data_IF_035815678010
#
_entry.id   IF_035815678010
#
_cell.length_a   1.000
_cell.length_b   1.000
_cell.length_c   1.000
_cell.angle_alpha   90.00
_cell.angle_beta   90.00
_cell.angle_gamma   90.00
#
_symmetry.space_group_name_H-M   'P 1'
#
loop_
_entity.id
_entity.type
_entity.pdbx_description
1 polymer ?
#
# COMPACT_ATOMS: atom_id res chain seq x y z
N UNK A 1 -37.81 2.13 55.30
CA UNK A 1 -36.26 1.79 55.37
C UNK A 1 -37.15 0.67 53.95
N UNK A 2 -36.83 1.13 53.00
CA UNK A 2 -36.40 0.68 51.18
C UNK A 2 -36.35 1.18 50.37
N UNK A 3 -35.48 1.37 49.56
CA UNK A 3 -35.64 1.81 48.61
C UNK A 3 -34.41 3.00 48.33
N UNK A 4 -32.87 3.30 48.16
CA UNK A 4 -32.29 4.31 47.48
C UNK A 4 -30.92 3.46 46.24
N UNK A 5 -31.13 1.72 46.67
CA UNK A 5 -30.50 1.39 46.10
C UNK A 5 -30.26 0.61 44.81
N UNK A 6 -31.24 0.56 43.76
CA UNK A 6 -31.47 0.03 42.95
C UNK A 6 -31.20 1.22 41.11
N UNK A 7 -31.07 2.38 41.59
CA UNK A 7 -31.01 3.05 40.41
C UNK A 7 -29.69 3.33 40.19
N UNK A 8 -28.42 3.30 40.93
CA UNK A 8 -26.81 3.48 40.12
C UNK A 8 -26.35 1.95 39.48
N UNK A 9 -26.99 1.14 40.01
CA UNK A 9 -26.74 -0.47 38.91
C UNK A 9 -27.22 -0.21 37.43
N UNK A 10 -27.91 0.35 37.40
CA UNK A 10 -29.06 0.28 35.95
C UNK A 10 -27.65 1.18 34.95
N UNK A 11 -27.47 2.07 35.43
CA UNK A 11 -26.66 3.31 34.58
C UNK A 11 -25.29 2.24 34.22
N UNK A 12 -24.36 2.24 34.93
CA UNK A 12 -22.96 1.57 34.73
C UNK A 12 -23.18 0.38 33.86
N UNK A 13 -24.39 -0.65 34.19
CA UNK A 13 -25.33 -1.53 33.81
C UNK A 13 -25.39 -1.27 32.10
N UNK A 14 -26.16 -0.51 31.48
CA UNK A 14 -26.50 0.66 30.32
C UNK A 14 -25.47 1.11 29.64
N UNK A 15 -24.38 1.67 30.47
CA UNK A 15 -23.13 2.05 29.32
C UNK A 15 -21.83 1.28 29.05
N UNK A 16 -21.94 0.03 30.15
CA UNK A 16 -21.03 -1.09 29.47
C UNK A 16 -21.80 -1.47 28.71
N UNK A 17 -22.75 -2.04 28.32
CA UNK A 17 -23.71 -2.40 27.20
C UNK A 17 -23.41 -1.54 25.88
N UNK A 18 -23.52 -0.40 25.84
CA UNK A 18 -23.70 0.29 24.78
C UNK A 18 -22.13 0.15 24.31
N UNK A 19 -21.07 0.80 25.55
CA UNK A 19 -19.95 0.16 25.00
C UNK A 19 -19.01 -0.72 24.47
N UNK A 20 -19.81 -1.90 24.96
CA UNK A 20 -19.67 -3.15 24.30
C UNK A 20 -21.05 -3.65 23.19
N UNK A 21 -21.82 -2.86 22.66
CA UNK A 21 -22.48 -2.63 21.20
C UNK A 21 -21.49 -1.69 20.62
N UNK A 22 -20.71 -0.72 20.76
CA UNK A 22 -20.28 0.16 19.73
C UNK A 22 -19.08 -0.32 19.30
N UNK A 23 -18.50 -1.31 20.36
CA UNK A 23 -17.29 -1.66 20.26
C UNK A 23 -17.20 -2.86 18.99
N UNK A 24 -18.54 -3.58 19.18
CA UNK A 24 -19.16 -5.05 18.33
C UNK A 24 -19.08 -4.58 17.01
N UNK A 25 -20.38 -3.19 16.95
CA UNK A 25 -20.60 -2.79 15.88
C UNK A 25 -19.33 -2.23 15.15
N UNK A 26 -18.34 -1.34 15.49
CA UNK A 26 -16.84 -1.00 15.07
C UNK A 26 -16.23 -2.61 14.35
N UNK A 27 -16.21 -3.50 15.18
CA UNK A 27 -15.77 -5.24 14.79
C UNK A 27 -16.25 -5.44 13.57
N UNK A 28 -17.54 -5.35 13.68
CA UNK A 28 -18.91 -5.86 12.48
C UNK A 28 -18.97 -5.03 11.28
N UNK A 29 -18.43 -3.63 11.08
CA UNK A 29 -18.24 -2.79 9.88
C UNK A 29 -17.02 -2.60 9.12
N UNK A 30 -16.02 -3.99 9.92
CA UNK A 30 -14.96 -4.36 9.11
C UNK A 30 -15.27 -5.42 8.27
N UNK A 31 -16.38 -6.12 8.22
CA UNK A 31 -16.44 -7.30 7.61
C UNK A 31 -16.91 -7.14 6.28
N UNK A 32 -17.53 -5.89 5.43
CA UNK A 32 -19.01 -5.52 4.87
C UNK A 32 -17.22 -4.73 3.51
N UNK A 33 -16.42 -5.09 3.62
CA UNK A 33 -14.76 -4.34 2.52
C UNK A 33 -15.70 -5.17 1.18
N UNK A 34 -16.43 -4.29 0.37
CA UNK A 34 -16.77 -4.99 -0.93
C UNK A 34 -15.90 -4.43 -1.68
N UNK A 35 -15.14 -5.20 -2.53
CA UNK A 35 -14.25 -5.24 -3.65
C UNK A 35 -14.31 -4.45 -4.83
N UNK A 36 -13.78 -3.33 -4.81
CA UNK A 36 -13.69 -2.28 -5.98
C UNK A 36 -13.22 -2.71 -7.20
N UNK A 37 -12.85 -1.79 -8.05
CA UNK A 37 -12.03 -2.16 -9.39
C UNK A 37 -10.59 -1.70 -9.15
N UNK A 38 -9.63 -2.71 -9.19
CA UNK A 38 -8.13 -2.94 -8.42
C UNK A 38 -8.16 -4.01 -7.58
N UNK A 39 -8.99 -4.02 -6.80
CA UNK A 39 -8.91 -5.26 -5.62
C UNK A 39 -9.07 -4.48 -4.66
N UNK A 40 -8.94 -3.30 -4.48
CA UNK A 40 -8.99 -2.48 -3.57
C UNK A 40 -10.74 -1.84 -2.54
N UNK A 41 -10.27 -2.01 -1.12
CA UNK A 41 -12.02 -1.61 -0.68
C UNK A 41 -12.56 -0.08 -1.49
N UNK A 42 -14.21 -0.41 -1.79
CA UNK A 42 -15.00 0.76 -2.08
C UNK A 42 -14.81 1.45 -1.31
N UNK A 43 -14.64 2.84 -1.68
CA UNK A 43 -14.75 4.40 -1.58
C UNK A 43 -15.86 4.37 -1.13
N UNK A 44 -15.43 5.08 0.70
CA UNK A 44 -16.35 5.18 1.30
C UNK A 44 -16.43 6.59 1.92
N UNK A 45 -16.87 7.23 3.24
CA UNK A 45 -16.31 8.48 3.81
C UNK A 45 -15.44 8.59 4.51
N UNK A 46 -15.07 7.18 5.07
CA UNK A 46 -14.15 7.88 5.71
C UNK A 46 -12.92 7.70 4.94
N UNK A 47 -12.45 6.72 3.69
CA UNK A 47 -11.51 6.36 2.50
C UNK A 47 -11.66 8.01 2.01
N UNK A 48 -12.55 9.13 1.48
CA UNK A 48 -12.91 9.84 0.47
C UNK A 48 -12.40 11.24 1.79
N UNK A 49 -13.00 11.54 2.85
CA UNK A 49 -12.89 12.60 3.48
C UNK A 49 -12.09 12.71 4.88
N UNK A 50 -11.93 11.25 5.32
CA UNK A 50 -11.03 11.61 7.13
C UNK A 50 -9.72 10.35 6.67
N UNK A 51 -9.76 9.80 5.72
CA UNK A 51 -8.29 9.41 5.40
C UNK A 51 -7.20 10.63 4.99
N UNK A 52 -7.38 11.11 3.88
CA UNK A 52 -6.49 12.27 3.49
C UNK A 52 -5.89 13.09 4.23
N UNK A 53 -7.07 13.26 5.33
CA UNK A 53 -6.65 14.84 6.14
C UNK A 53 -5.85 14.21 7.03
N UNK A 54 -6.13 13.31 7.75
CA UNK A 54 -5.52 12.54 8.16
C UNK A 54 -4.35 11.61 7.99
N UNK A 55 -3.83 11.32 6.86
CA UNK A 55 -2.61 11.06 6.18
C UNK A 55 -1.92 12.72 6.03
N UNK A 56 -2.07 13.33 5.66
CA UNK A 56 -1.58 14.54 5.32
C UNK A 56 -1.37 15.76 6.68
N UNK A 57 -1.72 15.20 7.77
CA UNK A 57 -1.90 15.85 8.93
C UNK A 57 -0.36 14.81 9.75
N UNK A 58 -0.70 13.29 9.88
CA UNK A 58 -0.34 12.50 10.45
C UNK A 58 1.72 12.38 9.27
N UNK A 59 1.73 12.63 8.44
CA UNK A 59 2.58 13.24 7.45
C UNK A 59 3.70 14.40 7.74
N UNK A 60 2.66 15.17 7.82
CA UNK A 60 3.48 16.47 7.68
C UNK A 60 4.24 16.35 9.06
N UNK A 61 3.47 15.66 10.49
CA UNK A 61 4.04 16.05 11.44
C UNK A 61 5.10 15.04 11.83
N UNK A 62 5.36 14.21 10.83
CA UNK A 62 6.15 13.22 10.89
C UNK A 62 7.85 13.89 10.16
N UNK A 63 7.32 15.10 9.85
CA UNK A 63 8.82 15.81 8.53
C UNK A 63 8.69 15.21 7.35
N UNK A 64 7.51 14.48 6.75
CA UNK A 64 7.56 14.16 5.39
C UNK A 64 6.84 15.36 4.53
N UNK A 65 7.15 15.14 3.37
CA UNK A 65 6.77 16.30 2.22
C UNK A 65 5.10 15.90 2.04
N UNK A 66 4.35 16.74 2.13
CA UNK A 66 3.07 16.57 2.32
C UNK A 66 2.40 17.97 1.45
N UNK A 67 2.30 17.90 0.17
CA UNK A 67 1.24 18.99 -0.48
C UNK A 67 -0.23 18.82 -0.34
N UNK A 68 -0.79 20.46 0.10
CA UNK A 68 -1.77 20.28 0.30
C UNK A 68 -2.27 21.03 -1.06
N UNK A 69 -1.93 20.96 -2.19
CA UNK A 69 -2.45 21.15 -3.16
C UNK A 69 -3.60 19.59 -3.85
N UNK A 70 -4.24 20.61 -4.59
CA UNK A 70 -5.35 19.15 -5.22
C UNK A 70 -4.81 17.84 -5.81
N UNK A 71 -4.91 16.82 -5.91
CA UNK A 71 -4.57 15.89 -7.07
C UNK A 71 -5.00 15.87 -8.46
N UNK A 72 -4.55 15.30 -9.54
CA UNK A 72 -5.24 14.99 -10.77
C UNK A 72 -5.23 13.84 -11.11
N UNK A 73 -6.29 13.88 -11.85
CA UNK A 73 -6.88 12.29 -12.23
C UNK A 73 -5.79 11.01 -12.50
N UNK A 74 -4.49 11.67 -13.38
CA UNK A 74 -3.60 10.52 -13.37
C UNK A 74 -2.68 10.53 -12.18
N UNK A 75 -2.31 11.43 -10.89
CA UNK A 75 -1.91 10.69 -9.84
C UNK A 75 -2.84 10.61 -8.91
N UNK A 76 -4.26 10.79 -9.10
CA UNK A 76 -5.24 9.49 -8.54
C UNK A 76 -5.22 7.86 -8.63
N UNK A 77 -4.92 8.12 -9.87
CA UNK A 77 -5.17 6.78 -10.45
C UNK A 77 -3.89 5.96 -10.30
N UNK A 78 -2.56 7.16 -10.32
CA UNK A 78 -1.07 6.28 -9.79
C UNK A 78 -1.28 6.02 -8.62
N UNK A 79 -1.98 6.77 -7.36
CA UNK A 79 -2.01 5.88 -6.15
C UNK A 79 -3.15 4.90 -6.23
N UNK A 80 -3.84 4.66 -6.97
CA UNK A 80 -4.67 3.80 -6.69
C UNK A 80 -4.17 2.30 -7.52
N UNK A 81 -3.50 2.65 -8.30
CA UNK A 81 -2.56 1.96 -8.81
C UNK A 81 -1.77 0.60 -7.56
N UNK A 82 -0.68 1.65 -7.19
CA UNK A 82 0.30 1.63 -6.09
C UNK A 82 -0.86 0.50 -4.96
N UNK A 83 -2.30 0.84 -4.90
CA UNK A 83 -2.62 0.12 -3.51
C UNK A 83 -2.16 -1.22 -3.55
N UNK A 84 -2.41 -1.86 -4.58
CA UNK A 84 -2.26 -3.30 -4.91
C UNK A 84 -0.98 -4.06 -4.88
N UNK A 85 0.07 -3.01 -4.97
CA UNK A 85 1.78 -3.41 -4.76
C UNK A 85 2.04 -3.36 -3.27
N UNK A 86 1.64 -2.36 -2.75
CA UNK A 86 1.55 -2.00 -1.58
C UNK A 86 1.25 -2.63 -0.73
N UNK A 87 0.09 -3.40 -0.80
CA UNK A 87 -0.98 -4.35 -0.01
C UNK A 87 0.30 -5.35 0.63
N UNK A 88 -0.13 -6.39 1.47
CA UNK A 88 0.45 -7.58 1.41
C UNK A 88 -0.15 -8.90 0.67
N UNK A 89 0.99 -9.52 0.11
CA UNK A 89 1.14 -10.45 -1.14
C UNK A 89 0.24 -11.67 -0.46
N UNK A 90 0.27 -11.87 0.99
CA UNK A 90 0.17 -13.26 1.94
C UNK A 90 -1.23 -13.04 1.82
N UNK A 91 -1.96 -14.88 1.55
CA UNK A 91 -3.07 -14.47 1.35
C UNK A 91 -3.26 -14.60 2.86
N UNK A 92 -4.40 -14.15 3.57
CA UNK A 92 -5.17 -14.22 5.15
C UNK A 92 -4.00 -13.48 6.05
N UNK A 93 -3.56 -12.28 5.48
CA UNK A 93 -2.74 -11.25 6.35
C UNK A 93 -3.81 -10.38 6.69
N UNK A 94 -4.59 -10.39 7.66
CA UNK A 94 -5.55 -9.43 7.57
C UNK A 94 -4.99 -8.14 8.35
N UNK A 95 -4.39 -8.19 9.64
CA UNK A 95 -3.47 -7.36 10.52
C UNK A 95 -2.33 -6.47 9.71
N UNK A 96 -1.93 -7.25 8.60
CA UNK A 96 -0.70 -6.61 7.62
C UNK A 96 -1.34 -5.59 6.63
N UNK A 97 -2.46 -6.20 6.31
CA UNK A 97 -3.88 -5.73 5.20
C UNK A 97 -3.80 -4.15 5.97
N UNK A 98 -4.30 -4.56 7.04
CA UNK A 98 -4.98 -3.13 7.79
C UNK A 98 -3.71 -1.86 7.90
N UNK A 99 -2.38 -2.36 8.63
CA UNK A 99 -1.06 -1.76 8.35
C UNK A 99 -0.87 -1.20 7.26
N UNK A 100 -0.82 -2.05 6.55
CA UNK A 100 -0.40 -1.35 5.23
C UNK A 100 -1.68 -0.59 4.54
N UNK A 101 -3.20 -0.84 4.48
CA UNK A 101 -4.08 0.41 4.20
C UNK A 101 -3.61 1.42 4.82
N UNK A 102 -3.14 1.87 6.34
CA UNK A 102 -3.26 2.98 7.17
C UNK A 102 -1.17 3.58 6.52
N UNK A 103 -1.00 2.40 6.26
CA UNK A 103 0.68 3.44 5.84
C UNK A 103 0.60 3.79 4.29
N UNK A 104 -0.45 3.20 3.38
CA UNK A 104 -1.05 3.62 2.13
C UNK A 104 -1.76 5.19 2.33
N UNK A 105 -2.67 5.46 3.11
CA UNK A 105 -2.76 6.42 3.38
C UNK A 105 -2.22 7.60 4.39
N UNK A 106 -0.88 6.94 4.54
CA UNK A 106 -0.09 7.94 5.06
C UNK A 106 -0.11 8.32 6.56
N UNK A 107 -1.13 7.72 7.09
CA UNK A 107 -1.32 7.59 8.72
C UNK A 107 -0.50 7.09 9.45
N UNK A 108 0.08 5.83 8.87
CA UNK A 108 1.41 4.98 9.22
C UNK A 108 2.29 5.12 8.73
N UNK A 109 3.94 5.32 9.16
CA UNK A 109 4.69 5.11 8.52
C UNK A 109 5.04 4.11 7.50
N UNK A 110 5.97 3.96 6.26
CA UNK A 110 5.94 2.96 5.77
C UNK A 110 6.37 2.19 6.34
N UNK A 111 7.85 2.42 7.20
CA UNK A 111 8.15 1.44 7.85
C UNK A 111 7.44 0.60 9.04
N UNK A 112 6.30 0.98 9.08
CA UNK A 112 5.64 -0.31 9.83
C UNK A 112 5.09 -1.23 9.20
N UNK A 113 5.50 -1.52 7.69
CA UNK A 113 4.90 -2.61 7.24
C UNK A 113 5.81 -3.74 7.35
N UNK A 114 5.11 -4.88 7.33
CA UNK A 114 6.25 -6.26 7.65
C UNK A 114 7.08 -6.69 6.05
N UNK A 115 8.13 -6.65 6.52
CA UNK A 115 9.26 -6.68 6.27
C UNK A 115 9.82 -8.33 6.10
N UNK A 116 9.52 -9.13 6.43
CA UNK A 116 9.72 -10.31 6.37
C UNK A 116 9.23 -11.07 5.32
N UNK A 117 10.23 -12.02 4.64
CA UNK A 117 10.17 -12.38 3.24
C UNK A 117 9.09 -13.88 3.28
N UNK A 118 9.67 -14.50 4.76
CA UNK A 118 8.60 -15.67 5.10
C UNK A 118 7.26 -15.48 5.66
N UNK A 119 6.62 -14.67 5.20
CA UNK A 119 5.46 -14.36 5.60
C UNK A 119 4.44 -14.94 4.60
N UNK A 120 4.87 -14.15 3.58
CA UNK A 120 3.78 -15.06 2.27
C UNK A 120 4.22 -16.37 2.30
N UNK A 121 5.21 -17.41 2.60
CA UNK A 121 4.95 -18.75 2.35
C UNK A 121 4.44 -18.90 4.24
N UNK A 122 4.12 -18.77 5.04
CA UNK A 122 3.16 -19.15 6.15
C UNK A 122 2.22 -19.06 5.74
N UNK A 123 1.85 -17.49 5.12
CA UNK A 123 0.12 -18.05 4.57
C UNK A 123 -0.15 -18.74 3.76
N UNK A 124 0.86 -19.04 2.68
CA UNK A 124 0.07 -20.07 1.70
C UNK A 124 0.71 -21.36 1.92
N UNK A 125 1.09 -22.04 3.25
CA UNK A 125 1.19 -23.03 4.22
C UNK A 125 -0.04 -23.23 5.11
N UNK A 126 -0.45 -22.10 5.53
CA UNK A 126 -0.82 -22.33 6.78
C UNK A 126 -2.80 -22.51 6.08
N UNK A 127 -3.24 -21.65 4.88
CA UNK A 127 -4.11 -22.14 4.13
C UNK A 127 -4.23 -23.86 4.04
N UNK A 128 -5.74 -24.58 4.40
CA UNK A 128 -5.90 -25.92 3.62
C UNK A 128 -5.79 -25.87 2.15
N UNK A 129 -5.03 -26.39 1.41
CA UNK A 129 -5.03 -26.74 0.33
C UNK A 129 -5.67 -27.83 0.23
N UNK A 130 -6.07 -28.55 -0.61
CA UNK A 130 -6.66 -29.92 -1.53
C UNK A 130 -5.16 -30.46 -1.99
N UNK A 131 -4.18 -29.75 -2.51
CA UNK A 131 -2.80 -30.28 -3.03
C UNK A 131 -2.23 -29.55 -2.85
N UNK A 132 -0.66 -30.33 -2.98
CA UNK A 132 0.68 -29.63 -3.48
C UNK A 132 0.77 -28.99 -4.24
N UNK A 133 0.26 -29.09 -5.76
CA UNK A 133 0.08 -29.12 -6.96
C UNK A 133 -0.99 -27.17 -6.85
N UNK A 134 -1.78 -27.34 -5.52
CA UNK A 134 -2.21 -25.92 -5.45
C UNK A 134 -1.60 -24.93 -5.13
N UNK A 135 -0.69 -25.20 -4.13
CA UNK A 135 0.15 -23.97 -3.29
C UNK A 135 0.90 -23.44 -4.23
N UNK A 136 1.67 -24.42 -5.21
CA UNK A 136 2.40 -23.81 -6.46
C UNK A 136 1.68 -23.01 -7.51
N UNK A 137 1.01 -23.91 -7.80
CA UNK A 137 -0.31 -22.96 -8.92
C UNK A 137 -1.00 -21.47 -8.14
N UNK A 138 -0.77 -21.17 -7.00
CA UNK A 138 -1.22 -20.31 -6.41
C UNK A 138 0.03 -18.74 -6.38
N UNK A 139 0.96 -19.66 -5.73
CA UNK A 139 2.53 -19.00 -6.46
C UNK A 139 2.56 -18.30 -7.88
N UNK A 140 2.32 -19.18 -8.70
CA UNK A 140 2.31 -18.75 -10.19
C UNK A 140 1.31 -17.73 -10.57
N UNK A 141 -0.02 -18.07 -9.88
CA UNK A 141 -1.28 -17.14 -10.11
C UNK A 141 -0.81 -15.59 -9.49
N UNK A 142 -0.34 -15.78 -8.21
CA UNK A 142 0.06 -14.30 -7.63
C UNK A 142 1.13 -13.25 -8.36
N UNK A 143 2.29 -13.89 -8.50
CA UNK A 143 3.39 -13.85 -9.53
C UNK A 143 2.20 -13.25 -10.92
N UNK A 144 2.14 -13.73 -11.42
CA UNK A 144 1.22 -13.57 -13.18
C UNK A 144 0.25 -12.35 -12.47
N UNK A 145 -0.49 -11.87 -11.90
CA UNK A 145 -1.48 -11.28 -11.33
C UNK A 145 -0.22 -9.91 -11.10
N UNK A 146 0.48 -9.70 -10.34
CA UNK A 146 1.50 -8.47 -9.84
C UNK A 146 2.26 -8.64 -11.38
N UNK A 147 2.81 -9.14 -12.21
CA UNK A 147 3.35 -8.99 -13.71
C UNK A 147 2.47 -8.22 -14.09
N UNK A 148 1.36 -8.78 -14.65
CA UNK A 148 0.67 -7.68 -15.45
C UNK A 148 -0.07 -6.15 -14.98
N UNK A 149 0.32 -6.06 -13.82
CA UNK A 149 0.02 -5.21 -13.47
C UNK A 149 1.11 -3.29 -13.65
N UNK A 150 1.75 -3.80 -13.97
CA UNK A 150 3.11 -3.50 -13.89
C UNK A 150 3.20 -2.62 -14.87
N UNK A 151 3.08 -3.20 -15.90
CA UNK A 151 3.12 -1.88 -17.67
C UNK A 151 1.61 -0.61 -17.46
N UNK A 152 0.72 -1.29 -16.59
CA UNK A 152 -0.12 0.14 -16.86
C UNK A 152 0.32 1.33 -15.39
N UNK A 153 1.13 0.41 -14.59
CA UNK A 153 0.88 1.31 -13.68
C UNK A 153 2.48 2.02 -13.69
N UNK A 154 3.49 1.76 -14.95
CA UNK A 154 4.49 2.33 -14.73
C UNK A 154 4.43 3.84 -16.01
N UNK A 155 3.14 3.31 -17.08
CA UNK A 155 2.71 3.83 -18.17
C UNK A 155 2.27 5.54 -17.62
N UNK A 156 1.45 5.12 -16.80
CA UNK A 156 0.61 6.05 -15.23
C UNK A 156 1.38 6.90 -14.45
N UNK A 157 2.42 6.78 -14.04
CA UNK A 157 3.78 7.03 -13.22
C UNK A 157 4.54 8.00 -14.43
N UNK A 158 4.75 7.06 -15.54
CA UNK A 158 5.41 8.69 -16.58
C UNK A 158 4.54 9.42 -17.09
N UNK A 159 3.40 9.65 -16.99
CA UNK A 159 2.84 10.61 -16.92
C UNK A 159 2.70 11.56 -16.11
N UNK A 160 2.38 11.22 -14.65
CA UNK A 160 2.57 12.01 -13.60
C UNK A 160 4.03 12.60 -13.54
N UNK A 161 5.25 11.77 -13.93
CA UNK A 161 6.86 12.40 -13.96
C UNK A 161 6.60 13.61 -14.94
N UNK A 162 6.32 13.51 -16.11
CA UNK A 162 6.05 14.88 -17.04
C UNK A 162 5.17 15.93 -16.46
N UNK A 163 4.04 15.59 -15.99
CA UNK A 163 3.67 16.94 -15.48
C UNK A 163 4.21 17.18 -14.13
N UNK A 164 4.75 16.87 -13.29
CA UNK A 164 5.91 17.23 -12.44
C UNK A 164 7.09 17.86 -12.92
N UNK A 165 7.52 17.69 -13.96
CA UNK A 165 8.65 18.58 -14.73
C UNK A 165 7.77 19.63 -15.04
N UNK A 166 6.36 19.92 -16.14
CA UNK A 166 5.58 20.97 -16.38
C UNK A 166 6.07 21.87 -15.19
N UNK A 167 5.18 21.23 -13.99
CA UNK A 167 5.11 22.30 -12.74
C UNK A 167 5.93 22.60 -11.97
N UNK A 168 7.21 21.70 -11.82
CA UNK A 168 8.53 22.84 -11.17
C UNK A 168 9.05 23.70 -12.55
N UNK A 169 9.16 23.54 -14.06
CA UNK A 169 9.64 24.45 -15.15
C UNK A 169 8.20 25.83 -14.65
N UNK A 170 7.19 25.43 -14.76
CA UNK A 170 6.50 26.75 -14.46
C UNK A 170 6.64 27.53 -13.05
N UNK A 171 6.65 27.03 -12.34
CA UNK A 171 7.46 27.71 -10.69
C UNK A 171 8.55 28.39 -11.15
N UNK A 172 9.45 28.07 -11.95
CA UNK A 172 10.53 28.56 -11.94
C UNK A 172 10.86 29.30 -12.96
N UNK A 173 9.94 29.20 -13.42
CA UNK A 173 9.63 30.38 -15.25
C UNK A 173 8.67 31.49 -15.07
N UNK A 174 7.69 30.96 -14.50
CA UNK A 174 6.47 32.21 -14.58
C UNK A 174 6.58 33.18 -13.40
N UNK A 175 6.63 34.49 -14.19
CA UNK A 175 6.51 35.76 -13.36
C UNK A 175 5.39 35.84 -12.39
N UNK A 176 3.88 35.19 -12.80
CA UNK A 176 2.50 34.90 -12.67
C UNK A 176 2.20 33.70 -11.14
N UNK A 177 3.71 33.46 -10.96
CA UNK A 177 3.52 32.16 -10.16
C UNK A 177 3.80 32.60 -8.79
N UNK A 178 3.02 33.18 -7.78
CA UNK A 178 3.17 33.01 -6.25
C UNK A 178 4.43 32.62 -5.82
N UNK A 179 5.45 33.23 -5.27
CA UNK A 179 6.40 32.30 -4.61
C UNK A 179 6.39 30.96 -3.62
N UNK A 180 5.41 31.56 -2.74
CA UNK A 180 4.95 30.45 -1.59
C UNK A 180 4.52 29.40 -2.32
N UNK A 181 4.15 29.52 -3.40
CA UNK A 181 3.46 27.86 -4.80
C UNK A 181 4.67 27.27 -4.33
N UNK A 182 5.79 27.47 -4.33
CA UNK A 182 7.08 26.65 -4.47
C UNK A 182 7.23 25.56 -4.10
N UNK A 183 7.49 25.49 -2.69
CA UNK A 183 7.50 24.37 -1.57
C UNK A 183 6.22 23.43 -1.55
N UNK A 184 4.78 23.85 -2.26
CA UNK A 184 3.86 22.93 -1.78
C UNK A 184 3.92 22.14 -3.09
N UNK A 185 4.47 22.77 -4.77
CA UNK A 185 4.70 21.94 -5.86
C UNK A 185 6.37 20.97 -5.81
N UNK A 186 7.06 21.42 -5.38
CA UNK A 186 8.02 20.20 -4.78
C UNK A 186 7.75 19.55 -3.58
N UNK A 187 7.05 19.35 -2.81
CA UNK A 187 6.48 18.83 -2.49
C UNK A 187 5.78 17.68 -2.48
N UNK A 188 4.73 18.06 -3.47
CA UNK A 188 4.07 17.20 -4.86
C UNK A 188 4.82 16.32 -5.32
N UNK A 189 5.78 16.24 -6.04
CA UNK A 189 7.03 15.93 -6.68
C UNK A 189 7.49 14.66 -5.98
N UNK A 190 8.02 15.25 -4.68
CA UNK A 190 8.29 14.35 -3.52
C UNK A 190 7.52 13.32 -3.55
N UNK A 191 6.37 13.67 -3.27
CA UNK A 191 5.40 12.56 -2.91
C UNK A 191 5.00 11.52 -3.99
N UNK A 192 5.14 11.93 -5.33
CA UNK A 192 4.87 11.14 -6.78
C UNK A 192 6.31 10.44 -6.78
N UNK A 193 6.86 10.54 -6.45
CA UNK A 193 8.98 9.86 -6.54
C UNK A 193 8.54 9.11 -5.69
N UNK A 194 8.48 9.60 -4.77
CA UNK A 194 8.38 8.77 -3.47
C UNK A 194 7.52 7.29 -3.18
N UNK A 195 5.99 8.14 -3.90
CA UNK A 195 5.59 6.44 -4.24
C UNK A 195 5.73 5.48 -5.48
N UNK A 196 6.69 5.98 -6.37
CA UNK A 196 6.90 5.34 -7.31
C UNK A 196 8.37 4.16 -6.32
N UNK A 197 9.43 5.15 -5.79
CA UNK A 197 10.11 3.96 -5.30
C UNK A 197 9.66 3.12 -3.75
N UNK A 198 8.92 3.83 -3.53
CA UNK A 198 8.08 2.60 -2.66
C UNK A 198 6.95 1.40 -3.11
N UNK A 199 6.55 1.52 -4.16
CA UNK A 199 6.14 0.61 -5.13
C UNK A 199 7.34 -0.43 -5.60
N UNK A 200 8.61 0.42 -5.98
CA UNK A 200 9.98 -0.80 -6.26
C UNK A 200 10.13 -1.16 -5.28
N UNK A 201 10.35 -0.84 -4.17
CA UNK A 201 10.59 -1.32 -2.77
C UNK A 201 9.68 -2.80 -2.51
N UNK A 202 8.44 -2.46 -2.55
CA UNK A 202 7.44 -3.17 -1.95
C UNK A 202 7.36 -4.44 -3.49
N UNK A 203 7.50 -4.05 -4.34
CA UNK A 203 7.87 -5.43 -5.54
C UNK A 203 9.39 -6.15 -5.77
N UNK A 204 10.21 -5.46 -4.98
CA UNK A 204 11.44 -6.24 -4.68
C UNK A 204 11.38 -7.27 -3.78
N UNK A 205 10.04 -6.98 -2.08
CA UNK A 205 10.07 -7.42 -0.98
C UNK A 205 9.15 -8.87 -1.81
N UNK A 206 8.26 -8.36 -2.44
CA UNK A 206 7.70 -9.31 -3.23
C UNK A 206 8.19 -10.35 -3.77
N UNK A 207 9.08 -10.04 -4.71
CA UNK A 207 10.18 -11.10 -5.44
C UNK A 207 10.93 -11.64 -4.45
N UNK A 208 11.58 -10.86 -3.80
CA UNK A 208 12.14 -12.09 -2.25
C UNK A 208 11.07 -13.19 -2.14
N UNK A 209 10.03 -12.98 -1.47
CA UNK A 209 9.23 -13.78 -0.46
C UNK A 209 8.15 -14.54 -1.75
N UNK A 210 8.38 -14.52 -2.94
CA UNK A 210 7.92 -15.62 -3.59
C UNK A 210 9.34 -16.50 -4.03
N UNK A 211 10.47 -16.18 -4.41
CA UNK A 211 11.67 -16.64 -4.34
C UNK A 211 11.85 -17.82 -2.75
N UNK A 212 12.05 -17.21 -2.26
CA UNK A 212 11.42 -18.08 -0.70
C UNK A 212 10.55 -18.86 -0.31
N UNK A 213 9.65 -18.56 -0.85
CA UNK A 213 8.62 -19.61 -0.40
C UNK A 213 8.37 -20.66 -1.81
N UNK A 214 9.13 -20.25 -2.73
CA UNK A 214 9.07 -21.50 -4.08
C UNK A 214 10.54 -22.44 -3.56
N UNK A 215 11.73 -22.60 -3.02
CA UNK A 215 12.58 -22.67 -2.44
C UNK A 215 11.83 -23.56 -1.09
N UNK A 216 11.51 -22.82 -0.64
CA UNK A 216 10.45 -23.68 0.96
C UNK A 216 9.86 -24.74 0.69
N UNK A 217 8.59 -24.75 -0.16
CA UNK A 217 7.97 -25.10 -0.82
C UNK A 217 8.95 -26.88 -1.76
N UNK A 218 9.63 -26.29 -2.46
CA UNK A 218 10.18 -27.33 -3.11
C UNK A 218 10.98 -28.40 -1.83
N UNK A 219 11.49 -28.01 -0.93
CA UNK A 219 11.87 -28.93 0.34
C UNK A 219 11.18 -29.45 1.29
N UNK A 220 9.52 -29.19 1.33
CA UNK A 220 8.54 -29.57 1.91
C UNK A 220 8.39 -30.45 1.14
N UNK A 221 7.93 -30.50 -0.04
CA UNK A 221 7.17 -30.67 -1.07
C UNK A 221 7.41 -30.97 -2.51
N UNK A 222 8.25 -31.71 -3.13
CA UNK A 222 9.06 -31.54 -4.44
C UNK A 222 7.60 -31.77 -5.65
N UNK A 223 7.48 -30.80 -6.23
CA UNK A 223 6.59 -31.34 -7.45
C UNK A 223 7.08 -30.68 -9.00
N UNK A 224 6.93 -31.32 -10.09
CA UNK A 224 7.03 -30.75 -11.20
C UNK A 224 6.35 -29.04 -11.70
N UNK A 225 5.09 -28.53 -10.59
CA UNK A 225 4.62 -27.28 -10.68
C UNK A 225 5.42 -26.31 -10.42
N UNK A 226 6.78 -27.00 -9.87
CA UNK A 226 7.69 -26.09 -9.13
C UNK A 226 8.10 -25.25 -10.35
N UNK A 227 8.39 -25.98 -11.43
CA UNK A 227 8.99 -25.29 -13.07
C UNK A 227 7.92 -23.89 -13.47
N UNK A 228 6.51 -24.05 -13.27
CA UNK A 228 6.02 -23.27 -13.73
C UNK A 228 5.71 -21.93 -13.14
N UNK A 229 5.91 -22.18 -11.43
CA UNK A 229 5.95 -21.04 -10.56
C UNK A 229 7.07 -20.59 -11.03
N UNK A 230 8.61 -20.92 -10.72
CA UNK A 230 9.58 -20.48 -11.03
C UNK A 230 9.70 -19.58 -12.56
N UNK A 231 9.07 -20.06 -13.65
CA UNK A 231 8.85 -19.16 -14.49
C UNK A 231 7.84 -18.16 -14.74
N UNK A 232 7.20 -17.94 -13.61
CA UNK A 232 6.29 -16.78 -13.27
C UNK A 232 6.77 -16.09 -12.53
N UNK A 233 7.69 -16.48 -11.52
CA UNK A 233 8.46 -15.75 -11.04
C UNK A 233 9.50 -14.81 -11.70
N UNK A 234 9.92 -14.94 -12.85
CA UNK A 234 11.09 -15.31 -13.34
C UNK A 234 10.69 -14.03 -14.65
N UNK A 235 9.87 -14.31 -14.90
CA UNK A 235 8.86 -12.97 -15.59
C UNK A 235 8.23 -12.22 -15.37
N UNK A 236 8.39 -12.27 -13.65
CA UNK A 236 7.79 -10.72 -12.75
C UNK A 236 8.96 -10.06 -12.43
N UNK A 237 10.04 -10.57 -12.25
CA UNK A 237 11.39 -9.94 -12.01
C UNK A 237 12.21 -9.46 -13.67
N UNK A 238 11.28 -10.00 -14.60
CA UNK A 238 12.12 -9.13 -16.05
C UNK A 238 11.11 -8.14 -15.88
N UNK A 239 9.62 -8.13 -15.92
CA UNK A 239 9.00 -7.21 -15.99
C UNK A 239 9.05 -5.91 -15.12
N UNK A 240 9.94 -6.61 -13.57
CA UNK A 240 9.74 -5.10 -12.64
C UNK A 240 11.20 -4.30 -12.93
N UNK A 241 12.23 -4.68 -13.44
CA UNK A 241 13.20 -4.02 -13.76
C UNK A 241 13.62 -2.57 -14.64
N UNK A 242 12.37 -2.43 -15.43
CA UNK A 242 11.99 -1.41 -16.80
C UNK A 242 11.30 -0.15 -15.53
N UNK A 243 10.64 -0.78 -14.48
CA UNK A 243 9.79 -0.14 -13.40
C UNK A 243 10.89 0.63 -13.17
N UNK A 244 11.69 -0.22 -12.26
CA UNK A 244 12.62 0.94 -10.67
C UNK A 244 13.87 1.14 -11.48
N UNK A 245 13.84 1.23 -12.85
CA UNK A 245 15.08 1.71 -13.74
C UNK A 245 14.68 3.23 -14.39
N UNK A 246 13.41 3.31 -14.74
CA UNK A 246 12.65 4.62 -15.00
C UNK A 246 12.89 5.85 -14.86
N UNK A 247 13.09 7.08 -15.91
CA UNK A 247 13.61 8.56 -15.27
C UNK A 247 12.56 9.03 -14.77
N UNK A 248 12.90 9.66 -13.12
CA UNK A 248 12.07 10.25 -12.45
C UNK A 248 12.63 11.81 -12.80
N UNK A 249 12.43 12.36 -11.64
CA UNK A 249 12.89 14.03 -11.58
C UNK A 249 13.97 14.46 -10.32
N UNK A 250 14.32 13.19 -9.52
CA UNK A 250 15.67 13.33 -9.23
C UNK A 250 15.48 14.28 -7.62
N UNK A 251 14.03 14.46 -7.25
CA UNK A 251 13.14 15.37 -6.07
C UNK A 251 13.99 15.25 -4.91
N UNK A 252 14.56 13.92 -4.24
CA UNK A 252 15.82 13.52 -3.50
C UNK A 252 16.90 13.70 -4.00
N UNK A 253 17.54 14.07 -4.91
CA UNK A 253 18.84 14.66 -5.03
C UNK A 253 19.69 13.19 -5.75
N UNK A 254 20.61 13.16 -6.02
CA UNK A 254 21.66 12.27 -6.47
C UNK A 254 22.71 11.46 -5.46
N UNK A 255 21.74 10.95 -4.43
CA UNK A 255 22.60 10.11 -3.73
C UNK A 255 21.93 8.58 -3.46
N UNK A 256 23.21 7.69 -3.42
CA UNK A 256 22.92 6.26 -2.94
C UNK A 256 22.07 5.73 -2.32
N UNK A 257 21.50 6.40 -1.62
CA UNK A 257 20.12 6.08 -0.52
C UNK A 257 18.66 6.63 -0.72
N UNK A 258 17.91 5.84 -1.54
CA UNK A 258 16.91 6.21 -1.86
C UNK A 258 15.84 6.25 -0.64
N UNK A 259 15.33 6.87 -0.06
CA UNK A 259 15.04 6.08 1.61
C UNK A 259 12.73 6.42 0.85
N UNK A 260 12.95 5.02 1.63
CA UNK A 260 11.21 4.99 1.45
C UNK A 260 10.71 5.94 2.67
N UNK A 261 10.80 6.76 2.95
CA UNK A 261 10.54 7.88 3.42
C UNK A 261 10.46 9.28 2.74
N UNK A 262 9.20 9.57 2.92
CA UNK A 262 9.35 10.69 2.19
C UNK A 262 9.83 12.09 2.80
N UNK A 263 11.10 12.21 2.92
CA UNK A 263 11.63 13.16 3.58
C UNK A 263 12.48 13.78 2.17
N UNK A 264 12.45 14.95 1.94
CA UNK A 264 13.12 15.05 1.11
C UNK A 264 14.21 16.42 2.00
#
# INVERSE_FOLDING_TARGET
MIDAAGAEMGGARRLRTLGAVLATALLAAGCTATTGDLGRPRPTIWSQLLAPEAGFLAASARGEAASPFRLTDDEEQMRDRAWRFIMPASPHSVFQGEVSNLAHTRILPVAAQSVDVSDYFRGLTATSFASQASRYNRLAEDANADRLLIGPFRANAGRVVSMDRVRMRTVAASPDVAPEKGEPALARVVENEGLVFWVCERLDFRIRSYRHALANLVVEMPSREAIKAERAVMALEAEAGPLCTMPLNDAFGGGTKRPVVYKG
#
